data_IF_319453351496
#
_entry.id   IF_319453351496
#
_cell.length_a   1.000
_cell.length_b   1.000
_cell.length_c   1.000
_cell.angle_alpha   90.00
_cell.angle_beta   90.00
_cell.angle_gamma   90.00
#
_symmetry.space_group_name_H-M   'P 1'
#
loop_
_entity.id
_entity.type
_entity.pdbx_description
1 polymer ?
#
# COMPACT_ATOMS: atom_id res chain seq x y z
N UNK A 1 -19.76 1.06 -2.04
CA UNK A 1 -18.66 1.31 -1.72
C UNK A 1 -18.01 0.10 -0.96
N UNK A 2 -16.77 -0.39 -1.24
CA UNK A 2 -16.40 -1.29 -0.69
C UNK A 2 -14.63 -0.57 0.08
N UNK A 3 -14.58 -0.66 1.03
CA UNK A 3 -13.44 -0.66 1.96
C UNK A 3 -13.03 -1.48 3.16
N UNK A 4 -11.72 -1.34 3.28
CA UNK A 4 -11.19 -2.13 4.28
C UNK A 4 -10.19 -1.30 5.30
N UNK A 5 -11.02 -1.29 6.28
CA UNK A 5 -9.58 -0.63 7.43
C UNK A 5 -8.36 -1.43 7.63
N UNK A 6 -7.57 -1.12 7.79
CA UNK A 6 -6.66 -1.81 8.83
C UNK A 6 -5.55 -0.46 9.50
N UNK A 7 -5.25 -1.15 11.22
CA UNK A 7 -4.43 -0.31 12.20
C UNK A 7 -2.78 -0.91 11.74
N UNK A 8 -1.97 -0.19 11.79
CA UNK A 8 -0.52 -0.34 12.39
C UNK A 8 -0.49 0.54 13.72
N UNK A 9 -0.21 -0.49 14.88
CA UNK A 9 0.17 -0.07 16.10
C UNK A 9 1.13 0.58 16.14
N UNK A 10 1.61 1.03 17.38
CA UNK A 10 2.80 1.34 17.54
C UNK A 10 3.98 0.53 17.82
N UNK A 11 5.27 1.14 17.50
CA UNK A 11 6.26 -0.63 18.30
C UNK A 11 5.76 -0.65 19.73
N UNK A 12 5.79 -1.84 19.81
CA UNK A 12 5.83 -2.64 21.35
C UNK A 12 6.81 -4.16 21.18
N UNK A 13 6.90 -4.06 22.69
CA UNK A 13 7.64 -5.08 23.45
C UNK A 13 6.17 -6.11 23.19
N UNK A 14 6.14 -7.66 23.00
CA UNK A 14 5.79 -7.93 22.89
C UNK A 14 5.54 -9.38 24.74
N UNK A 15 4.54 -10.35 24.39
CA UNK A 15 4.97 -11.05 26.00
C UNK A 15 6.35 -11.88 26.21
N UNK A 16 6.75 -12.19 24.56
CA UNK A 16 8.23 -12.63 25.04
C UNK A 16 9.09 -11.73 25.25
N UNK A 17 9.06 -10.80 25.54
CA UNK A 17 10.32 -9.60 25.24
C UNK A 17 10.67 -9.42 23.70
N UNK A 18 10.39 -9.66 22.67
CA UNK A 18 10.46 -9.25 21.59
C UNK A 18 10.08 -7.82 21.10
N UNK A 19 11.26 -6.69 20.64
CA UNK A 19 10.27 -5.21 20.18
C UNK A 19 9.96 -5.82 18.75
N UNK A 20 8.56 -5.57 18.58
CA UNK A 20 7.77 -5.61 17.47
C UNK A 20 7.84 -3.94 16.91
N UNK A 21 8.70 -4.23 15.72
CA UNK A 21 8.83 -2.86 14.79
C UNK A 21 7.90 -2.87 13.72
N UNK A 22 6.76 -2.08 13.77
CA UNK A 22 5.79 -2.48 12.86
C UNK A 22 6.33 -1.27 11.79
N UNK A 23 6.07 -1.25 10.51
CA UNK A 23 6.12 -1.21 9.47
C UNK A 23 5.08 -0.03 9.44
N UNK A 24 4.92 1.71 8.82
CA UNK A 24 3.51 2.61 9.14
C UNK A 24 3.23 2.59 8.02
N UNK A 25 3.28 1.95 7.16
CA UNK A 25 2.69 1.87 5.70
C UNK A 25 2.53 0.36 5.33
N UNK A 26 1.27 0.61 4.72
CA UNK A 26 0.57 -1.26 3.75
C UNK A 26 1.78 -2.03 3.65
N UNK A 27 1.35 -3.12 4.14
CA UNK A 27 2.08 -4.56 3.70
C UNK A 27 1.69 -5.45 2.20
N UNK A 28 2.40 -6.07 2.25
CA UNK A 28 2.26 -6.93 0.38
C UNK A 28 1.07 -7.36 0.96
N UNK A 29 0.55 -8.23 2.58
CA UNK A 29 -0.76 -8.90 2.49
C UNK A 29 -1.39 -7.79 2.10
N UNK A 30 -1.98 -6.60 2.53
CA UNK A 30 -2.59 -5.67 2.48
C UNK A 30 -2.94 -5.31 0.96
N UNK A 31 -1.55 -5.37 0.33
CA UNK A 31 -1.99 -4.87 -1.72
C UNK A 31 -2.73 -6.63 -1.98
N UNK A 32 -2.06 -7.27 -1.92
CA UNK A 32 -2.99 -8.56 -2.12
C UNK A 32 -4.72 -8.43 -1.93
N UNK A 33 -5.00 -8.46 -0.60
CA UNK A 33 -6.43 -8.34 -0.44
C UNK A 33 -7.40 -6.80 -0.91
N UNK A 34 -6.58 -6.27 -1.17
CA UNK A 34 -6.51 -5.10 -1.59
C UNK A 34 -7.43 -5.17 -3.10
N UNK A 35 -6.44 -6.20 -3.79
CA UNK A 35 -6.42 -6.43 -4.98
C UNK A 35 -7.40 -7.62 -5.46
N UNK A 36 -7.52 -8.57 -4.63
CA UNK A 36 -8.85 -9.23 -4.22
C UNK A 36 -10.62 -8.65 -4.41
N UNK A 37 -10.30 -7.95 -3.82
CA UNK A 37 -11.37 -6.82 -3.58
C UNK A 37 -11.57 -6.16 -4.87
N UNK A 38 -10.74 -5.41 -5.03
CA UNK A 38 -10.93 -4.67 -6.75
C UNK A 38 -11.14 -5.85 -7.90
N UNK A 39 -10.93 -7.12 -7.66
CA UNK A 39 -11.49 -8.58 -8.53
C UNK A 39 -12.89 -8.81 -7.94
N UNK A 40 -12.90 -8.41 -7.08
CA UNK A 40 -14.69 -8.69 -7.17
C UNK A 40 -15.54 -7.72 -6.95
N UNK A 41 -15.67 -6.71 -6.88
CA UNK A 41 -15.83 -5.57 -6.79
C UNK A 41 -16.01 -5.27 -8.50
N UNK A 42 -15.24 -5.84 -9.66
CA UNK A 42 -15.05 -6.05 -10.87
C UNK A 42 -16.27 -7.19 -11.69
N UNK A 43 -16.09 -8.34 -10.65
CA UNK A 43 -17.28 -9.31 -11.12
C UNK A 43 -18.31 -9.11 -10.83
N UNK A 44 -18.94 -7.98 -9.77
CA UNK A 44 -20.33 -7.65 -9.02
C UNK A 44 -20.62 -6.99 -9.68
N UNK A 45 -20.33 -5.80 -11.27
CA UNK A 45 -20.17 -4.63 -11.11
C UNK A 45 -20.33 -3.30 -10.44
N UNK A 46 -19.08 -3.32 -9.93
CA UNK A 46 -19.18 -2.11 -8.60
C UNK A 46 -18.17 -1.26 -9.45
N UNK A 47 -18.56 0.00 -9.71
CA UNK A 47 -17.70 0.43 -9.72
C UNK A 47 -16.18 0.88 -9.29
N UNK A 48 -14.94 0.35 -9.96
CA UNK A 48 -13.58 0.71 -9.10
C UNK A 48 -12.85 1.27 -8.45
N UNK A 49 -13.65 2.72 -8.91
CA UNK A 49 -13.38 4.21 -8.11
C UNK A 49 -13.62 3.95 -7.22
N UNK A 50 -14.58 3.27 -6.81
CA UNK A 50 -15.68 3.54 -5.60
C UNK A 50 -14.94 2.17 -4.14
N UNK A 51 -13.25 1.38 -4.57
CA UNK A 51 -12.67 0.61 -4.09
C UNK A 51 -11.86 1.66 -3.70
N UNK A 52 -11.30 1.48 -2.29
CA UNK A 52 -10.37 1.67 -1.13
C UNK A 52 -10.09 1.11 0.00
N UNK A 53 -8.58 1.00 0.08
CA UNK A 53 -8.41 0.77 1.79
C UNK A 53 -7.64 1.39 2.44
N UNK A 54 -8.04 2.33 4.26
CA UNK A 54 -7.56 2.68 4.67
C UNK A 54 -6.62 1.87 5.51
N UNK A 55 -5.62 2.86 5.69
CA UNK A 55 -4.42 2.33 6.61
C UNK A 55 -4.36 3.57 7.92
N UNK A 56 -4.75 3.11 9.27
CA UNK A 56 -4.00 4.29 10.10
C UNK A 56 -3.12 3.70 10.90
N UNK A 57 -1.71 4.62 11.13
CA UNK A 57 -0.69 4.78 11.70
C UNK A 57 -0.75 5.89 12.41
N UNK A 58 0.81 6.04 13.62
CA UNK A 58 1.04 6.60 13.80
C UNK A 58 2.05 7.60 13.34
N UNK A 59 2.74 7.54 12.51
CA UNK A 59 2.70 8.64 11.40
C UNK A 59 1.81 8.90 10.33
N UNK A 60 0.73 8.65 10.30
CA UNK A 60 0.27 8.72 9.62
C UNK A 60 -1.16 8.27 8.59
N UNK A 61 -2.20 8.48 8.32
CA UNK A 61 -2.92 7.75 7.76
C UNK A 61 -2.86 7.66 6.15
N UNK A 62 -3.34 6.71 5.53
CA UNK A 62 -2.59 6.25 4.13
C UNK A 62 -3.98 5.76 3.49
N UNK A 63 -5.22 6.07 2.69
CA UNK A 63 -5.46 5.16 1.73
C UNK A 63 -4.63 4.70 0.38
N UNK A 64 -5.34 3.70 0.16
CA UNK A 64 -4.63 2.76 -1.31
C UNK A 64 -6.01 3.11 -2.41
N UNK A 65 -6.17 3.22 -3.29
CA UNK A 65 -7.13 3.34 -4.55
C UNK A 65 -6.47 3.10 -5.76
N UNK A 66 -7.73 2.05 -6.73
CA UNK A 66 -7.52 1.75 -7.52
C UNK A 66 -7.61 2.82 -9.23
N UNK A 67 -6.75 2.86 -9.33
CA UNK A 67 -6.72 3.80 -10.26
C UNK A 67 -6.48 3.54 -11.69
N UNK A 68 -6.04 2.55 -12.16
CA UNK A 68 -5.99 2.01 -13.32
C UNK A 68 -7.42 1.08 -13.84
N UNK A 69 -7.38 0.35 -15.50
CA UNK A 69 -8.32 -0.31 -15.76
C UNK A 69 -8.76 -1.88 -15.62
N UNK A 70 -9.38 -2.74 -15.95
CA UNK A 70 -9.88 -3.64 -15.66
C UNK A 70 -8.74 -4.58 -15.83
N UNK A 71 -8.03 -4.42 -16.90
CA UNK A 71 -6.57 -5.25 -17.47
C UNK A 71 -5.20 -5.11 -16.21
N UNK A 72 -5.54 -4.37 -15.91
CA UNK A 72 -4.45 -4.26 -14.80
C UNK A 72 -4.78 -4.46 -13.30
N UNK A 73 -6.36 -5.36 -12.76
CA UNK A 73 -6.19 -6.18 -11.93
C UNK A 73 -5.32 -7.30 -11.63
N UNK A 74 -4.57 -7.07 -10.63
CA UNK A 74 -3.62 -8.21 -10.38
C UNK A 74 -4.47 -8.99 -9.40
N UNK A 75 -4.22 -10.47 -9.46
CA UNK A 75 -4.99 -11.59 -9.62
C UNK A 75 -4.00 -12.61 -8.76
N UNK A 76 -3.23 -13.24 -10.17
CA UNK A 76 -2.01 -14.25 -10.02
C UNK A 76 -0.85 -13.28 -9.15
N UNK A 77 0.18 -13.75 -8.29
CA UNK A 77 1.22 -13.95 -7.56
C UNK A 77 2.17 -14.81 -7.74
N UNK A 78 3.87 -14.32 -8.12
CA UNK A 78 4.73 -15.23 -8.34
C UNK A 78 4.97 -15.55 -6.88
N UNK A 79 5.00 -15.02 -5.76
CA UNK A 79 5.47 -15.56 -4.33
C UNK A 79 4.39 -16.03 -3.53
N UNK A 80 4.40 -16.62 -2.17
CA UNK A 80 3.39 -16.32 -1.33
C UNK A 80 3.15 -14.94 -0.55
N UNK A 81 2.30 -14.73 0.30
CA UNK A 81 2.03 -13.71 0.86
C UNK A 81 3.36 -13.75 1.92
N UNK A 82 3.65 -15.26 2.52
CA UNK A 82 4.93 -15.15 2.95
C UNK A 82 6.24 -14.62 3.02
N UNK A 83 6.48 -15.40 1.49
CA UNK A 83 7.75 -14.69 1.02
C UNK A 83 7.78 -12.89 0.22
N UNK A 84 6.30 -12.54 0.48
CA UNK A 84 6.53 -11.22 0.14
C UNK A 84 6.90 -10.39 1.21
N UNK A 85 6.23 -10.96 2.30
CA UNK A 85 6.81 -10.08 3.58
C UNK A 85 8.36 -10.27 3.88
N UNK A 86 8.67 -11.73 3.83
CA UNK A 86 10.11 -11.61 4.07
C UNK A 86 11.28 -10.42 2.91
N UNK A 87 10.62 -10.98 1.87
CA UNK A 87 10.91 -9.96 0.51
C UNK A 87 11.19 -8.14 0.83
N UNK A 88 10.07 -7.95 1.51
CA UNK A 88 9.65 -6.60 1.85
C UNK A 88 10.17 -5.96 3.08
N UNK A 89 10.45 -6.84 4.31
CA UNK A 89 11.28 -6.40 5.21
C UNK A 89 12.64 -6.00 4.59
N UNK A 90 13.52 -7.26 3.90
CA UNK A 90 14.82 -6.77 3.63
C UNK A 90 14.44 -6.03 2.39
N UNK A 91 13.72 -5.62 2.03
CA UNK A 91 14.23 -4.62 0.85
C UNK A 91 13.78 -3.14 1.45
N UNK A 92 13.08 -3.45 2.62
CA UNK A 92 13.08 -2.02 3.70
C UNK A 92 13.95 -1.64 4.79
N UNK A 93 15.07 -2.67 4.98
CA UNK A 93 16.22 -2.89 5.58
C UNK A 93 17.68 -2.19 4.53
N UNK A 94 17.37 -3.17 3.54
CA UNK A 94 18.46 -2.09 2.18
C UNK A 94 18.03 -0.71 1.80
N UNK A 95 16.70 -0.49 1.97
CA UNK A 95 16.69 1.18 1.51
C UNK A 95 16.07 1.98 2.47
N UNK A 96 16.69 1.68 3.46
CA UNK A 96 16.38 2.43 5.15
C UNK A 96 16.15 3.98 5.01
N UNK A 97 16.98 4.71 4.34
CA UNK A 97 17.39 5.57 3.71
C UNK A 97 16.18 6.56 2.76
N UNK A 98 15.44 5.68 2.53
CA UNK A 98 14.48 6.03 1.96
C UNK A 98 13.30 6.44 2.38
N UNK A 99 12.48 7.04 1.69
CA UNK A 99 10.78 7.07 2.71
C UNK A 99 10.50 5.94 2.16
N UNK A 100 9.52 5.92 3.19
CA UNK A 100 8.71 4.95 3.47
C UNK A 100 7.33 4.42 2.02
N UNK A 101 6.84 6.03 2.24
CA UNK A 101 6.04 5.75 0.69
C UNK A 101 7.06 5.55 -0.45
N UNK A 102 8.12 5.71 -1.11
CA UNK A 102 9.34 5.65 -2.17
C UNK A 102 9.12 4.13 -2.06
N UNK A 103 9.87 3.66 -1.31
CA UNK A 103 9.78 2.09 -0.77
C UNK A 103 8.97 1.14 -0.74
N UNK A 104 7.70 1.38 -0.71
CA UNK A 104 6.29 1.10 -0.61
C UNK A 104 5.82 0.79 -1.82
N UNK A 105 5.80 1.91 -2.81
CA UNK A 105 5.54 2.34 -4.66
C UNK A 105 6.20 1.37 -5.40
N UNK A 106 7.77 1.45 -5.06
CA UNK A 106 8.59 0.81 -6.16
C UNK A 106 8.68 -0.57 -5.78
N UNK A 107 8.28 -1.57 -4.44
CA UNK A 107 8.44 -2.90 -3.93
C UNK A 107 7.23 -3.03 -4.93
N UNK A 108 5.74 -2.62 -4.60
CA UNK A 108 4.75 -3.24 -5.22
C UNK A 108 4.74 -3.04 -6.68
N UNK A 109 5.48 -1.49 -7.12
CA UNK A 109 5.61 -2.33 -8.83
C UNK A 109 6.72 -3.58 -9.02
N UNK A 110 7.74 -3.17 -8.36
CA UNK A 110 8.97 -4.15 -9.18
C UNK A 110 8.71 -5.35 -8.85
N UNK A 111 8.50 -6.11 -7.56
CA UNK A 111 8.06 -7.22 -6.92
C UNK A 111 7.18 -7.73 -6.93
N UNK A 112 6.13 -7.44 -6.64
CA UNK A 112 4.33 -7.71 -6.96
C UNK A 112 4.00 -7.44 -8.46
N UNK A 113 4.98 -6.83 -8.99
CA UNK A 113 4.04 -6.06 -10.82
C UNK A 113 2.34 -5.51 -10.31
N UNK A 114 2.03 -5.10 -9.35
CA UNK A 114 1.10 -4.42 -9.41
C UNK A 114 0.83 -3.03 -9.85
N UNK A 115 -0.17 -2.92 -10.80
CA UNK A 115 -0.22 -1.43 -11.78
C UNK A 115 -1.73 -0.66 -11.31
N UNK A 116 -2.02 0.55 -12.07
CA UNK A 116 -2.64 1.23 -11.40
C UNK A 116 -3.29 1.37 -10.42
N UNK A 117 -2.42 1.47 -9.29
CA UNK A 117 -2.78 1.90 -7.80
C UNK A 117 -2.59 2.78 -7.39
N UNK A 118 -3.04 4.06 -6.56
CA UNK A 118 -2.19 4.93 -6.00
C UNK A 118 -2.67 5.17 -4.84
N UNK A 119 -1.02 5.64 -3.58
CA UNK A 119 -1.39 6.18 -2.84
C UNK A 119 -1.80 7.64 -2.28
N UNK A 120 -2.87 7.61 -1.36
CA UNK A 120 -3.13 8.82 -1.26
C UNK A 120 -3.36 9.07 0.19
N UNK A 121 -2.44 10.31 0.42
CA UNK A 121 -2.05 10.35 2.48
C UNK A 121 -2.63 11.39 2.69
N UNK A 122 -3.66 11.34 3.95
CA UNK A 122 -4.19 12.20 4.46
C UNK A 122 -3.29 13.39 5.39
N UNK A 123 -2.78 14.21 4.82
CA UNK A 123 -2.21 15.47 5.90
C UNK A 123 -2.45 16.22 7.17
N UNK A 124 -2.13 16.49 8.02
CA UNK A 124 -2.71 17.00 9.39
C UNK A 124 -3.57 18.12 9.29
N UNK A 125 -3.54 19.07 8.00
CA UNK A 125 -4.50 20.12 7.48
C UNK A 125 -5.71 19.43 7.05
N UNK A 126 -6.09 17.99 7.30
CA UNK A 126 -7.02 17.50 6.49
C UNK A 126 -6.65 17.69 5.38
N UNK A 127 -6.16 18.05 4.40
CA UNK A 127 -5.98 18.12 2.73
C UNK A 127 -5.61 16.41 2.76
N UNK A 128 -5.77 16.32 1.07
CA UNK A 128 -5.25 14.91 0.71
C UNK A 128 -4.24 15.23 -0.44
N UNK A 129 -2.82 14.69 -0.47
CA UNK A 129 -2.02 13.86 -1.64
C UNK A 129 -2.06 12.97 -1.82
N UNK A 130 -2.31 12.83 -3.12
CA UNK A 130 -2.26 11.81 -4.05
C UNK A 130 -0.52 11.07 -4.50
N UNK A 131 0.04 10.43 -4.13
CA UNK A 131 1.31 10.15 -4.19
C UNK A 131 1.79 8.54 -5.31
N UNK A 132 2.48 8.98 -6.20
CA UNK A 132 2.76 8.11 -7.37
C UNK A 132 3.88 8.30 -7.83
N UNK A 133 5.02 7.28 -8.58
CA UNK A 133 6.41 7.17 -8.46
C UNK A 133 6.28 7.69 -10.33
N UNK A 134 7.23 9.29 -10.17
CA UNK A 134 7.73 9.77 -11.02
C UNK A 134 7.85 8.61 -12.47
N UNK A 135 8.19 8.96 -13.62
CA UNK A 135 8.40 8.25 -14.77
C UNK A 135 9.49 7.35 -14.85
N UNK A 136 10.83 7.70 -14.34
CA UNK A 136 11.98 6.85 -13.85
C UNK A 136 12.23 5.99 -12.48
N UNK A 137 10.67 5.80 -12.00
CA UNK A 137 10.90 5.63 -10.74
C UNK A 137 11.44 5.58 -9.43
N UNK A 138 12.29 6.90 -9.66
CA UNK A 138 13.58 7.30 -9.03
C UNK A 138 13.19 7.85 -7.65
N UNK A 139 11.66 8.80 -7.51
CA UNK A 139 10.61 9.78 -6.49
C UNK A 139 9.96 9.41 -6.68
N UNK A 140 8.55 10.09 -5.75
CA UNK A 140 7.46 9.75 -5.19
C UNK A 140 6.79 11.13 -5.85
N UNK A 141 6.49 11.72 -6.57
CA UNK A 141 5.26 12.93 -7.16
C UNK A 141 4.28 13.00 -6.31
N UNK A 142 3.99 13.81 -5.74
CA UNK A 142 2.51 14.25 -4.78
C UNK A 142 1.67 15.52 -5.61
N UNK A 143 0.62 14.62 -5.78
CA UNK A 143 -0.38 16.06 -6.39
C UNK A 143 -1.82 16.58 -5.23
N UNK A 144 -1.81 17.01 -5.23
CA UNK A 144 -3.03 17.85 -3.99
C UNK A 144 -4.46 17.25 -4.38
N UNK A 145 -5.33 16.64 -4.52
CA UNK A 145 -6.68 16.41 -4.21
C UNK A 145 -7.52 17.57 -3.79
N UNK A 146 -8.22 18.02 -5.08
CA UNK A 146 -9.36 18.76 -5.07
C UNK A 146 -10.53 19.25 -4.00
#
# INVERSE_FOLDING_TARGET
>A
MIAFLHTHPNDYIDSDGNFRIGFKIFSPADVIYFNQLVKQAHQNGIPLTNIYAVMVSSKGTYQIRFTGNVNQIKTAYANTKKEYNEMYKKYFVKYKDRSDELNFLKFIDEYMYVKGVSLVKMNDNGTFTTKTLNADKTEVVGSDCP
#
